data_IF_192348538298
#
_entry.id   IF_192348538298
#
_cell.length_a   1.000
_cell.length_b   1.000
_cell.length_c   1.000
_cell.angle_alpha   90.00
_cell.angle_beta   90.00
_cell.angle_gamma   90.00
#
_symmetry.space_group_name_H-M   'P 1'
#
loop_
_entity.id
_entity.type
_entity.pdbx_description
1 polymer ?
#
# COMPACT_ATOMS: atom_id res chain seq x y z
N UNK A 1 -19.40 -16.29 -20.53
CA UNK A 1 -18.93 -15.97 -19.77
C UNK A 1 -18.55 -15.70 -19.80
N UNK A 2 -18.10 -16.13 -19.46
CA UNK A 2 -17.79 -15.52 -18.62
C UNK A 2 -17.73 -15.11 -18.21
N UNK A 3 -17.06 -15.21 -18.40
CA UNK A 3 -16.65 -15.24 -17.90
C UNK A 3 -16.46 -14.87 -16.82
N UNK A 4 -17.01 -14.60 -17.03
CA UNK A 4 -16.96 -14.51 -16.22
C UNK A 4 -15.63 -14.25 -15.56
N UNK A 5 -15.68 -14.72 -15.80
CA UNK A 5 -14.86 -14.51 -15.35
C UNK A 5 -14.62 -13.71 -14.81
N UNK A 6 -14.40 -14.14 -15.67
CA UNK A 6 -13.63 -13.32 -15.58
C UNK A 6 -13.80 -12.55 -14.92
N UNK A 7 -14.33 -12.39 -14.77
CA UNK A 7 -14.50 -11.66 -13.94
C UNK A 7 -13.70 -12.10 -12.54
N UNK A 8 -13.76 -13.33 -12.41
CA UNK A 8 -12.67 -14.02 -11.60
C UNK A 8 -11.09 -13.65 -11.52
N UNK A 9 -11.18 -13.74 -13.31
CA UNK A 9 -9.49 -13.24 -13.45
C UNK A 9 -8.82 -11.99 -12.84
N UNK A 10 -10.01 -11.18 -12.84
CA UNK A 10 -9.51 -9.91 -12.43
C UNK A 10 -8.44 -9.37 -11.31
N UNK A 11 -8.99 -9.93 -10.36
CA UNK A 11 -8.19 -10.06 -9.51
C UNK A 11 -6.38 -10.33 -9.58
N UNK A 12 -6.17 -11.54 -10.33
CA UNK A 12 -5.17 -12.12 -10.68
C UNK A 12 -3.94 -10.66 -11.24
N UNK A 13 -4.88 -9.53 -11.85
CA UNK A 13 -4.49 -8.36 -12.37
C UNK A 13 -3.77 -7.34 -11.40
N UNK A 14 -3.83 -7.68 -10.01
CA UNK A 14 -3.38 -7.12 -9.31
C UNK A 14 -2.77 -8.03 -7.90
N UNK A 15 -1.63 -8.26 -8.47
CA UNK A 15 -0.78 -9.44 -7.58
C UNK A 15 -0.06 -8.34 -6.75
N UNK A 16 0.19 -9.30 -5.33
CA UNK A 16 0.64 -8.80 -4.12
C UNK A 16 2.30 -9.53 -4.33
N UNK A 17 3.11 -8.22 -3.75
CA UNK A 17 4.72 -8.75 -3.57
C UNK A 17 4.64 -8.74 -2.35
N UNK A 18 5.71 -9.69 -1.92
CA UNK A 18 5.69 -9.66 -0.45
C UNK A 18 7.09 -9.02 -0.54
N UNK A 19 7.15 -8.27 0.64
CA UNK A 19 8.41 -7.27 1.08
C UNK A 19 8.64 -7.23 2.73
N UNK A 20 9.37 -6.52 2.75
CA UNK A 20 10.03 -5.78 3.94
C UNK A 20 10.76 -4.59 4.06
N UNK A 21 10.26 -3.62 2.97
CA UNK A 21 10.56 -2.14 2.52
C UNK A 21 9.91 -1.21 3.72
N UNK A 22 11.14 0.04 4.15
CA UNK A 22 10.69 0.98 4.79
C UNK A 22 10.32 1.74 3.96
N UNK A 23 8.89 2.65 4.42
CA UNK A 23 8.24 3.96 4.17
C UNK A 23 8.20 4.92 5.16
N UNK A 24 7.99 6.18 4.68
CA UNK A 24 7.77 7.17 5.83
C UNK A 24 6.24 7.22 5.19
N UNK A 25 5.74 7.58 5.93
CA UNK A 25 4.16 7.98 6.40
C UNK A 25 4.15 9.24 6.80
N UNK A 26 3.29 10.02 6.30
CA UNK A 26 2.97 11.66 6.28
C UNK A 26 1.44 11.64 6.73
N UNK A 27 0.62 12.35 8.05
CA UNK A 27 -0.31 12.13 8.31
C UNK A 27 -0.38 13.64 8.64
N UNK A 28 -1.08 14.02 8.06
CA UNK A 28 -1.15 16.09 8.37
C UNK A 28 0.30 16.69 8.31
N UNK A 29 0.77 17.03 9.65
CA UNK A 29 1.66 17.42 10.20
C UNK A 29 3.32 16.60 10.33
N UNK A 30 2.94 15.14 10.52
CA UNK A 30 3.17 14.17 11.40
C UNK A 30 3.84 13.17 10.12
N UNK A 31 5.50 12.75 10.89
CA UNK A 31 5.35 11.63 9.88
C UNK A 31 6.23 10.54 10.81
N UNK A 32 6.11 9.37 9.97
CA UNK A 32 6.00 8.54 10.49
C UNK A 32 6.47 7.39 9.87
N UNK A 33 7.47 5.60 10.69
CA UNK A 33 8.48 5.22 9.85
C UNK A 33 7.25 3.95 9.88
N UNK A 34 7.43 3.08 8.77
CA UNK A 34 6.50 2.01 8.64
C UNK A 34 7.46 1.36 7.91
N UNK A 35 7.25 0.36 7.58
CA UNK A 35 7.72 -0.99 6.14
C UNK A 35 6.60 -1.57 5.84
N UNK A 36 6.10 -1.69 4.62
CA UNK A 36 5.32 -2.67 3.68
C UNK A 36 5.58 -3.61 3.74
N UNK A 37 4.93 -4.71 3.99
CA UNK A 37 4.84 -5.88 4.20
C UNK A 37 4.31 -7.20 2.84
N UNK A 38 3.79 -6.34 1.95
CA UNK A 38 3.13 -6.61 0.62
C UNK A 38 2.76 -5.41 0.60
N UNK A 39 2.73 -5.55 -1.37
CA UNK A 39 2.12 -4.39 -1.69
C UNK A 39 1.55 -4.72 -3.44
N UNK A 40 0.77 -4.02 -3.54
CA UNK A 40 -0.17 -4.30 -4.66
C UNK A 40 -0.15 -2.45 -5.52
N UNK A 41 -0.91 -2.65 -6.85
CA UNK A 41 -1.29 -1.58 -7.26
C UNK A 41 -2.61 -0.82 -6.69
N UNK A 42 -3.08 -1.85 -6.03
CA UNK A 42 -4.38 -0.84 -5.09
C UNK A 42 -3.65 -0.50 -4.01
N UNK A 43 -3.61 -1.37 -3.07
CA UNK A 43 -2.62 -0.69 -1.96
C UNK A 43 -1.52 -1.78 -1.27
N UNK A 44 -1.51 -1.90 -0.19
CA UNK A 44 -0.43 -2.46 0.77
C UNK A 44 -1.09 -3.03 2.35
N UNK A 45 -0.14 -3.78 2.38
CA UNK A 45 -0.14 -4.42 3.95
C UNK A 45 1.20 -3.60 4.33
N UNK A 46 0.92 -3.23 6.03
CA UNK A 46 1.93 -2.11 6.34
C UNK A 46 1.81 -2.42 7.67
N UNK A 47 3.53 -2.39 8.18
CA UNK A 47 3.33 -2.49 9.67
C UNK A 47 4.05 -1.46 10.80
N UNK A 48 3.77 -0.86 11.90
CA UNK A 48 4.15 0.24 12.21
C UNK A 48 3.83 0.47 13.50
N UNK A 49 5.13 0.73 14.69
CA UNK A 49 5.11 0.73 15.77
C UNK A 49 3.68 1.33 16.34
N UNK A 50 3.35 2.48 15.71
CA UNK A 50 2.07 3.24 16.00
C UNK A 50 0.96 3.96 15.02
N UNK A 51 0.71 2.61 14.73
CA UNK A 51 -0.62 2.53 13.54
C UNK A 51 -1.35 3.99 13.11
N UNK A 52 -1.55 4.45 12.54
CA UNK A 52 -2.76 5.52 12.42
C UNK A 52 -3.67 4.86 12.54
N UNK A 53 -4.89 5.94 12.44
CA UNK A 53 -6.52 5.01 12.71
C UNK A 53 -6.92 4.65 12.01
N UNK A 54 -7.61 3.68 11.90
CA UNK A 54 -8.62 3.06 10.10
C UNK A 54 -9.55 4.39 9.82
N UNK A 55 -9.49 4.67 8.96
CA UNK A 55 -10.03 5.61 8.37
C UNK A 55 -8.86 6.88 8.21
N UNK A 56 -8.17 7.00 8.98
CA UNK A 56 -6.85 8.30 8.79
C UNK A 56 -6.82 8.09 7.09
N UNK A 57 -6.39 9.53 6.73
CA UNK A 57 -5.88 9.64 5.21
C UNK A 57 -4.49 10.00 5.37
N UNK A 58 -3.49 9.07 4.49
CA UNK A 58 -2.39 9.25 5.01
C UNK A 58 -1.69 9.38 3.21
N UNK A 59 -0.37 9.68 3.05
CA UNK A 59 0.76 9.68 2.08
C UNK A 59 2.07 8.84 2.52
N UNK A 60 1.77 7.67 1.66
CA UNK A 60 2.99 7.31 1.84
C UNK A 60 4.69 7.75 0.68
N UNK A 61 5.86 7.37 1.13
CA UNK A 61 6.86 7.30 0.43
C UNK A 61 7.66 6.63 0.35
N UNK A 62 8.44 6.27 -0.61
CA UNK A 62 9.26 5.28 -0.64
C UNK A 62 10.04 5.73 -1.83
N UNK A 63 11.42 5.64 -1.82
CA UNK A 63 12.50 5.90 -2.91
C UNK A 63 12.10 6.44 -4.47
N UNK A 64 11.72 7.66 -4.12
CA UNK A 64 11.08 9.03 -4.28
C UNK A 64 9.58 8.87 -5.38
N UNK A 65 8.90 7.70 -4.86
CA UNK A 65 7.49 7.39 -5.13
C UNK A 65 6.70 7.96 -3.60
N UNK A 66 5.87 8.67 -4.28
CA UNK A 66 4.57 9.12 -3.59
C UNK A 66 2.81 8.52 -3.27
N UNK A 67 2.34 8.19 -2.69
CA UNK A 67 1.12 7.64 -2.90
C UNK A 67 0.66 8.28 -1.54
N UNK A 68 -1.13 8.51 -2.10
CA UNK A 68 -2.24 9.32 -0.84
C UNK A 68 -2.86 7.73 -0.72
N UNK A 69 -3.58 7.82 0.20
CA UNK A 69 -3.89 6.72 0.68
C UNK A 69 -4.60 6.62 1.75
N UNK A 70 -5.93 5.54 2.09
CA UNK A 70 -6.56 5.41 3.29
C UNK A 70 -6.20 4.40 4.14
N UNK A 71 -6.09 4.27 5.56
CA UNK A 71 -6.30 3.38 5.85
C UNK A 71 -7.13 2.48 6.05
N UNK A 72 -7.65 1.52 5.65
CA UNK A 72 -8.96 0.63 5.93
C UNK A 72 -8.82 0.14 7.37
N UNK A 73 -7.98 -0.48 8.16
CA UNK A 73 -8.28 -1.75 9.30
C UNK A 73 -7.09 -1.50 9.75
N UNK A 74 -6.92 -1.83 10.96
CA UNK A 74 -5.71 -1.93 11.56
C UNK A 74 -6.12 -2.89 12.82
N UNK A 75 -5.25 -3.40 13.29
CA UNK A 75 -4.85 -4.91 13.87
C UNK A 75 -3.21 -4.93 14.40
N UNK A 76 -3.57 -4.58 15.65
CA UNK A 76 -1.88 -4.92 16.35
C UNK A 76 -1.45 -3.67 15.18
N UNK A 77 -0.37 -3.68 15.17
CA UNK A 77 1.16 -2.71 14.53
C UNK A 77 0.36 -3.18 13.00
N UNK A 78 -0.49 -3.77 13.06
CA UNK A 78 -0.34 -3.98 11.06
C UNK A 78 -1.82 -3.21 10.91
N UNK A 79 -1.72 -2.21 9.19
CA UNK A 79 -3.00 -2.03 8.68
C UNK A 79 -2.81 -2.40 7.28
N UNK A 80 -4.09 -2.02 6.65
CA UNK A 80 -4.18 -2.33 5.81
C UNK A 80 -4.37 -0.93 4.86
N UNK A 81 -3.53 -0.38 3.70
CA UNK A 81 -3.77 1.14 2.60
C UNK A 81 -4.67 0.56 1.88
N UNK A 82 -5.58 1.27 0.93
CA UNK A 82 -6.10 1.31 -0.43
C UNK A 82 -5.39 2.83 -0.46
N UNK A 83 -5.19 2.40 -1.60
CA UNK A 83 -4.62 3.77 -2.80
C UNK A 83 -5.44 4.83 -3.03
N UNK A 84 -5.91 5.97 -3.34
CA UNK A 84 -6.43 6.55 -4.08
C UNK A 84 -6.89 6.54 -5.57
N UNK A 85 -5.33 5.75 -6.25
CA UNK A 85 -5.41 5.98 -7.46
C UNK A 85 -4.42 4.61 -7.04
N UNK A 86 -4.48 3.38 -8.24
CA UNK A 86 -3.52 2.55 -8.34
C UNK A 86 -2.58 3.46 -8.96
N UNK A 87 -1.48 2.50 -7.99
CA UNK A 87 -0.07 2.50 -8.70
C UNK A 87 0.37 1.95 -10.14
N UNK A 88 1.38 3.33 -10.49
CA UNK A 88 1.79 2.56 -12.01
C UNK A 88 2.41 2.03 -12.23
N UNK A 89 2.85 1.18 -13.10
CA UNK A 89 3.74 0.10 -13.37
C UNK A 89 4.94 0.70 -12.92
N UNK A 90 5.46 1.92 -13.54
CA UNK A 90 7.30 2.38 -12.99
C UNK A 90 7.06 2.48 -11.50
N UNK A 91 6.17 3.40 -10.87
CA UNK A 91 5.96 3.15 -8.98
C UNK A 91 6.76 1.69 -8.76
N UNK A 92 5.38 0.83 -9.26
CA UNK A 92 5.58 -0.40 -8.61
C UNK A 92 6.99 -1.31 -9.03
N UNK A 93 7.78 -0.69 -10.31
CA UNK A 93 8.75 -1.66 -10.34
C UNK A 93 9.93 -1.00 -8.85
N UNK A 94 9.46 0.45 -9.31
CA UNK A 94 10.54 1.23 -8.55
C UNK A 94 10.30 0.93 -6.73
N UNK A 95 9.13 0.73 -6.57
CA UNK A 95 9.03 0.61 -4.79
C UNK A 95 9.16 -1.35 -4.90
N UNK A 96 9.25 -2.42 -6.05
CA UNK A 96 9.66 -3.45 -5.25
C UNK A 96 10.75 -3.64 -5.75
N UNK A 97 11.82 -2.95 -6.70
CA UNK A 97 13.25 -3.07 -6.81
C UNK A 97 13.92 -2.29 -5.95
N UNK A 98 13.45 -1.09 -5.51
CA UNK A 98 14.13 -0.39 -4.39
C UNK A 98 14.01 -1.04 -3.04
N UNK A 99 13.02 -2.27 -2.87
CA UNK A 99 12.79 -2.44 -1.42
C UNK A 99 14.33 -3.59 -0.58
#
# INVERSE_FOLDING_TARGET
MVDPNRTAGQRRLDPRHKMFSPVALHLGDTQARAHFLDLSSSGALAHCETPPSAGAYIMVEAAGVQASGRVMWVLGKRFGIRFSQPLTEPAMTVLIEGA
#
